data_IF_624548676769
#
_entry.id   IF_624548676769
#
_cell.length_a   1.000
_cell.length_b   1.000
_cell.length_c   1.000
_cell.angle_alpha   90.00
_cell.angle_beta   90.00
_cell.angle_gamma   90.00
#
_symmetry.space_group_name_H-M   'P 1'
#
loop_
_entity.id
_entity.type
_entity.pdbx_description
1 polymer ?
#
# COMPACT_ATOMS: atom_id res chain seq x y z
N UNK A 1 12.15 18.61 -10.19
CA UNK A 1 11.58 17.93 -9.38
C UNK A 1 12.08 16.67 -9.59
N UNK A 2 12.56 15.11 -8.84
CA UNK A 2 13.74 15.71 -7.95
C UNK A 2 14.20 13.60 -7.88
N UNK A 3 15.37 13.96 -7.09
CA UNK A 3 15.47 12.14 -6.94
C UNK A 3 14.59 11.41 -6.85
N UNK A 4 15.00 10.35 -8.16
CA UNK A 4 13.89 9.48 -8.37
C UNK A 4 14.21 8.54 -6.87
N UNK A 5 12.80 8.30 -6.38
CA UNK A 5 12.92 7.26 -5.52
C UNK A 5 12.67 5.91 -5.57
N UNK A 6 13.79 5.16 -5.57
CA UNK A 6 13.88 4.05 -5.35
C UNK A 6 12.42 3.11 -5.87
N UNK A 7 12.58 2.61 -6.93
CA UNK A 7 11.36 1.92 -7.34
C UNK A 7 10.83 1.15 -6.99
N UNK A 8 9.69 0.89 -6.26
CA UNK A 8 9.26 -0.43 -5.46
C UNK A 8 8.02 -1.03 -6.27
N UNK A 9 7.91 -2.20 -6.69
CA UNK A 9 6.51 -3.30 -6.93
C UNK A 9 5.95 -3.71 -5.95
N UNK A 10 4.51 -3.31 -5.48
CA UNK A 10 4.21 -4.17 -4.73
C UNK A 10 3.15 -5.28 -5.58
N UNK A 11 2.84 -6.12 -4.65
CA UNK A 11 1.91 -7.20 -5.44
C UNK A 11 1.07 -7.50 -3.88
N UNK A 12 -0.26 -7.44 -4.07
CA UNK A 12 -0.84 -7.36 -3.35
C UNK A 12 -2.34 -8.53 -3.58
N UNK A 13 -1.89 -9.86 -2.57
CA UNK A 13 -3.23 -10.98 -2.44
C UNK A 13 -4.74 -10.58 -2.00
N UNK A 14 -5.52 -10.71 -2.90
CA UNK A 14 -6.58 -10.82 -1.79
C UNK A 14 -7.84 -11.78 -2.61
N UNK A 15 -8.32 -12.77 -1.60
CA UNK A 15 -9.42 -13.51 -1.75
C UNK A 15 -8.89 -13.93 -3.41
N UNK A 16 -7.75 -14.40 -3.33
CA UNK A 16 -7.38 -15.22 -5.16
C UNK A 16 -7.76 -14.34 -6.29
N UNK A 17 -7.09 -13.16 -5.71
CA UNK A 17 -7.16 -12.36 -6.91
C UNK A 17 -5.27 -11.46 -6.63
N UNK A 18 -4.56 -11.31 -7.80
CA UNK A 18 -3.44 -10.27 -7.14
C UNK A 18 -3.36 -9.48 -8.01
N UNK A 19 -3.35 -8.19 -7.71
CA UNK A 19 -3.28 -6.82 -7.89
C UNK A 19 -1.71 -6.09 -7.65
N UNK A 20 -1.07 -5.64 -8.52
CA UNK A 20 0.11 -4.97 -8.66
C UNK A 20 0.17 -3.46 -8.92
N UNK A 21 1.12 -2.35 -7.84
CA UNK A 21 1.42 -1.17 -8.39
C UNK A 21 2.93 -0.59 -8.17
N UNK A 22 3.56 0.04 -8.99
CA UNK A 22 4.33 0.55 -7.88
C UNK A 22 4.33 1.74 -7.82
N UNK A 23 5.44 2.49 -6.75
CA UNK A 23 5.35 3.78 -6.31
C UNK A 23 4.73 4.88 -7.16
N UNK A 24 3.61 5.46 -7.09
CA UNK A 24 3.27 6.84 -7.11
C UNK A 24 3.90 7.89 -7.82
N UNK A 25 3.81 8.22 -9.04
CA UNK A 25 4.74 9.17 -9.14
C UNK A 25 3.82 10.13 -9.88
N UNK A 26 4.06 11.67 -9.93
CA UNK A 26 3.77 13.01 -10.15
C UNK A 26 3.89 14.08 -9.45
N UNK A 27 3.01 15.17 -10.12
CA UNK A 27 2.72 16.43 -9.13
C UNK A 27 1.74 16.56 -8.09
N UNK A 28 1.94 16.35 -6.78
CA UNK A 28 0.63 16.86 -6.53
C UNK A 28 0.25 15.63 -5.28
N UNK A 29 -0.82 16.12 -3.93
CA UNK A 29 -0.84 15.06 -3.22
C UNK A 29 -2.03 13.71 -3.72
N UNK A 30 -0.79 12.26 -3.38
CA UNK A 30 -1.56 11.53 -4.15
C UNK A 30 -3.46 11.02 -3.35
N UNK A 31 -3.91 10.65 -4.04
CA UNK A 31 -5.57 10.72 -4.08
C UNK A 31 -5.72 9.07 -3.57
N UNK A 32 -5.83 9.18 -2.05
CA UNK A 32 -5.82 7.79 -1.29
C UNK A 32 -7.26 7.60 -0.79
N UNK A 33 -7.54 6.79 -1.11
CA UNK A 33 -8.90 6.25 -0.22
C UNK A 33 -9.38 6.55 1.44
N UNK A 34 -10.31 7.17 1.65
CA UNK A 34 -10.48 8.45 2.71
C UNK A 34 -9.84 7.77 4.13
N UNK A 35 -10.36 6.49 4.18
CA UNK A 35 -9.65 5.29 5.20
C UNK A 35 -8.13 5.64 5.55
N UNK A 36 -7.76 5.19 4.42
CA UNK A 36 -6.11 5.27 4.28
C UNK A 36 -5.64 6.97 4.62
N UNK A 37 -6.02 7.62 4.05
CA UNK A 37 -5.86 8.94 4.75
C UNK A 37 -6.14 9.21 6.35
N UNK A 38 -7.15 9.05 6.62
CA UNK A 38 -7.50 9.08 7.84
C UNK A 38 -6.26 8.11 8.77
N UNK A 39 -6.11 7.32 8.32
CA UNK A 39 -5.14 6.37 9.06
C UNK A 39 -3.72 7.02 8.82
N UNK A 40 -3.51 7.78 7.86
CA UNK A 40 -1.88 8.49 7.83
C UNK A 40 -2.13 9.40 8.69
N UNK A 41 -3.08 10.30 8.28
CA UNK A 41 -3.98 11.78 9.06
C UNK A 41 -3.57 11.05 10.96
N UNK A 42 -3.98 10.24 11.43
CA UNK A 42 -3.75 10.08 12.63
C UNK A 42 -2.33 9.11 13.03
N UNK A 43 -1.42 9.14 12.63
CA UNK A 43 -0.20 8.10 12.63
C UNK A 43 0.22 8.74 13.89
N UNK A 44 1.07 8.32 14.48
CA UNK A 44 2.01 9.12 15.75
C UNK A 44 3.00 9.72 14.53
N UNK A 45 3.94 10.58 14.97
CA UNK A 45 5.49 11.26 14.25
C UNK A 45 5.70 10.71 13.82
N UNK A 46 6.20 9.52 14.92
CA UNK A 46 7.32 8.68 15.02
C UNK A 46 7.08 7.34 13.39
N UNK A 47 6.29 7.03 13.32
CA UNK A 47 5.05 6.50 12.15
C UNK A 47 5.18 7.08 10.85
N UNK A 48 5.47 8.27 10.90
CA UNK A 48 5.56 8.92 9.46
C UNK A 48 6.34 9.04 8.48
N UNK A 49 6.10 8.86 7.55
CA UNK A 49 7.67 9.08 6.24
C UNK A 49 7.11 10.31 5.73
N UNK A 50 8.57 11.23 5.07
CA UNK A 50 8.54 12.32 4.09
C UNK A 50 7.43 12.12 3.15
N UNK A 51 7.56 10.80 2.68
CA UNK A 51 7.17 10.02 1.18
C UNK A 51 5.52 9.68 1.47
N UNK A 52 4.65 9.93 3.07
CA UNK A 52 3.85 9.12 3.03
C UNK A 52 2.53 9.06 2.02
N UNK A 53 2.68 8.26 1.57
CA UNK A 53 1.17 7.86 0.58
C UNK A 53 1.36 7.75 -1.03
N UNK A 54 2.74 7.85 -1.46
CA UNK A 54 3.33 7.73 -2.45
C UNK A 54 3.58 6.31 -2.79
N UNK A 55 3.93 5.38 -1.69
CA UNK A 55 3.93 3.87 -1.44
C UNK A 55 3.52 2.80 -2.71
N UNK A 56 3.45 2.34 -3.53
CA UNK A 56 2.57 1.07 -4.16
C UNK A 56 1.84 -0.01 -2.68
N UNK A 57 2.19 0.05 -1.57
CA UNK A 57 1.50 -0.23 -0.90
C UNK A 57 0.35 0.25 -0.11
N UNK A 58 0.45 1.34 -0.23
CA UNK A 58 -0.74 2.45 0.34
C UNK A 58 -1.40 2.52 -0.65
N UNK A 59 -1.08 2.53 -2.43
CA UNK A 59 -1.73 2.52 -3.56
C UNK A 59 -2.67 1.24 -4.06
N UNK A 60 -2.03 0.14 -3.49
CA UNK A 60 -2.69 -1.14 -3.36
C UNK A 60 -4.24 -1.65 -2.64
N UNK A 61 -3.67 -0.84 -1.15
CA UNK A 61 -4.78 -0.61 -0.19
C UNK A 61 -6.43 0.33 -0.70
N UNK A 62 -5.65 1.18 -1.46
CA UNK A 62 -6.76 2.48 -1.31
C UNK A 62 -7.43 1.67 -2.44
N UNK A 63 -6.46 1.34 -3.84
CA UNK A 63 -7.19 0.93 -4.89
C UNK A 63 -8.16 -0.45 -4.27
N UNK A 64 -8.07 -0.98 -3.24
CA UNK A 64 -8.87 -2.25 -3.21
C UNK A 64 -9.75 -1.91 -2.39
N UNK A 65 -9.68 -1.10 -1.42
CA UNK A 65 -11.02 -0.21 -0.71
C UNK A 65 -12.34 0.51 -1.63
N UNK A 66 -11.56 1.24 -2.50
CA UNK A 66 -12.28 2.23 -3.59
C UNK A 66 -13.00 0.72 -4.67
N UNK A 67 -12.23 -0.44 -4.94
CA UNK A 67 -13.10 -1.26 -5.75
C UNK A 67 -14.42 -1.91 -4.45
N UNK A 68 -13.67 -2.20 -2.74
CA UNK A 68 -14.97 -2.53 -1.81
C UNK A 68 -16.43 -1.48 -2.00
N UNK A 69 -15.70 0.04 -1.55
CA UNK A 69 -16.95 0.87 -1.86
C UNK A 69 -17.83 0.70 -3.16
N UNK A 70 -17.28 0.19 -4.49
CA UNK A 70 -18.28 0.31 -5.26
C UNK A 70 -19.18 -0.34 -5.61
N UNK A 71 -18.85 -1.78 -4.63
CA UNK A 71 -20.04 -3.00 -4.60
C UNK A 71 -20.87 -2.74 -3.73
N UNK A 72 -20.91 -1.59 -2.47
CA UNK A 72 -21.84 -1.53 -1.63
C UNK A 72 -23.00 -0.83 -2.34
N UNK A 73 -23.99 -1.24 -1.78
CA UNK A 73 -25.72 -0.93 -2.10
C UNK A 73 -25.98 0.44 -1.72
N UNK A 74 -25.47 1.00 -0.40
CA UNK A 74 -25.65 2.59 0.15
C UNK A 74 -24.93 3.13 -0.44
N UNK A 75 -23.80 2.77 -1.21
CA UNK A 75 -22.93 4.07 -2.05
C UNK A 75 -22.25 4.85 -0.71
N UNK A 76 -21.62 4.03 0.74
CA UNK A 76 -21.23 4.68 1.94
C UNK A 76 -19.84 4.26 1.21
N UNK A 77 -18.46 5.03 2.39
CA UNK A 77 -17.31 4.64 2.66
C UNK A 77 -16.96 4.04 3.44
N UNK A 78 -15.83 2.59 2.67
CA UNK A 78 -15.43 1.54 3.87
C UNK A 78 -14.34 2.23 5.10
N UNK A 79 -14.75 2.04 6.26
CA UNK A 79 -14.19 2.50 7.18
C UNK A 79 -12.58 1.57 7.61
N UNK A 80 -11.95 2.32 8.08
CA UNK A 80 -10.52 1.21 8.13
C UNK A 80 -10.96 0.57 9.49
N UNK A 81 -12.22 0.33 10.13
CA UNK A 81 -12.88 -0.79 11.16
C UNK A 81 -13.14 -1.78 10.29
N UNK A 82 -14.00 -1.68 9.22
CA UNK A 82 -14.91 -2.29 8.70
C UNK A 82 -13.82 -3.04 7.56
N UNK A 83 -13.02 -2.38 7.14
CA UNK A 83 -12.28 -3.15 5.97
C UNK A 83 -11.02 -4.91 6.73
N UNK A 84 -10.34 -5.21 7.63
CA UNK A 84 -9.78 -6.53 7.70
C UNK A 84 -11.00 -7.37 7.29
N UNK A 85 -12.19 -7.54 7.39
CA UNK A 85 -12.45 -8.80 6.58
C UNK A 85 -12.60 -9.04 5.52
N UNK A 86 -12.06 -7.94 4.35
CA UNK A 86 -11.93 -7.90 3.45
C UNK A 86 -10.57 -7.98 2.95
N UNK A 87 -9.83 -8.01 3.94
CA UNK A 87 -8.40 -8.40 3.61
C UNK A 87 -7.93 -9.64 4.41
N UNK A 88 -9.38 -10.31 4.67
CA UNK A 88 -8.96 -12.02 5.12
C UNK A 88 -8.10 -13.05 4.82
N UNK A 89 -6.99 -13.11 5.01
CA UNK A 89 -5.64 -13.91 4.35
C UNK A 89 -5.01 -13.15 3.44
N UNK A 90 -4.96 -11.89 3.04
CA UNK A 90 -4.97 -11.32 2.56
C UNK A 90 -2.82 -11.16 2.60
N UNK A 91 -2.18 -11.00 1.64
CA UNK A 91 -0.64 -11.32 1.53
C UNK A 91 -0.28 -10.09 0.69
N UNK A 92 1.18 -9.93 1.32
CA UNK A 92 1.45 -8.35 0.77
C UNK A 92 3.19 -8.72 0.12
N UNK A 93 3.57 -8.77 -0.75
CA UNK A 93 5.24 -8.76 -0.99
C UNK A 93 5.96 -7.04 -1.83
N UNK A 94 6.53 -7.14 -1.59
CA UNK A 94 7.23 -5.74 -2.14
C UNK A 94 8.58 -6.21 -2.67
N UNK A 95 9.11 -5.21 -4.11
CA UNK A 95 10.51 -6.02 -4.53
C UNK A 95 10.79 -4.52 -5.11
N UNK A 96 12.46 -4.54 -5.64
CA UNK A 96 12.90 -3.58 -5.60
C UNK A 96 12.99 -3.54 -7.47
N UNK A 97 12.70 -2.59 -7.58
CA UNK A 97 12.48 -2.30 -9.04
C UNK A 97 13.59 -1.17 -9.50
N UNK A 98 15.12 -1.80 -10.14
CA UNK A 98 16.26 -1.45 -10.73
C UNK A 98 16.14 -1.35 -12.25
N UNK A 99 17.01 -0.64 -12.30
CA UNK A 99 17.53 -0.65 -13.85
C UNK A 99 18.18 -2.13 -14.36
N UNK A 100 18.21 -2.55 -15.29
CA UNK A 100 18.27 -3.82 -16.21
C UNK A 100 20.16 -4.58 -15.69
N UNK A 101 20.93 -4.92 -14.99
CA UNK A 101 21.85 -5.58 -14.77
C UNK A 101 22.23 -4.74 -13.51
N UNK A 102 21.45 -4.28 -12.04
CA UNK A 102 21.29 -4.03 -11.01
C UNK A 102 21.49 -5.41 -10.17
N UNK A 103 22.18 -5.44 -9.00
CA UNK A 103 21.74 -6.56 -8.65
C UNK A 103 20.86 -6.41 -7.75
N UNK A 104 20.67 -5.48 -6.94
CA UNK A 104 19.14 -5.45 -6.25
C UNK A 104 17.75 -5.51 -6.60
N UNK A 105 18.08 -5.47 -8.95
CA UNK A 105 16.45 -5.67 -9.04
C UNK A 105 15.88 -6.99 -8.83
N UNK A 106 14.70 -6.79 -8.56
CA UNK A 106 13.97 -8.19 -7.84
C UNK A 106 14.32 -7.97 -6.21
N UNK A 107 14.99 -7.70 -5.64
CA UNK A 107 15.39 -8.39 -4.40
C UNK A 107 14.10 -7.56 -3.69
N UNK A 108 13.95 -8.17 -1.97
CA UNK A 108 12.98 -7.98 -1.03
C UNK A 108 13.13 -6.14 -1.22
N UNK A 109 12.02 -5.45 -0.66
CA UNK A 109 11.82 -4.47 -0.64
C UNK A 109 11.25 -4.49 0.74
N UNK A 110 11.64 -3.68 1.93
CA UNK A 110 10.85 -3.73 3.26
C UNK A 110 9.63 -2.69 3.31
N UNK A 111 8.90 -2.62 3.86
CA UNK A 111 7.65 -1.38 3.83
C UNK A 111 8.03 -0.43 4.76
N UNK A 112 7.71 0.75 4.15
CA UNK A 112 7.88 2.02 5.20
C UNK A 112 7.04 2.03 6.64
N UNK A 113 7.87 2.69 7.28
CA UNK A 113 6.93 2.24 8.97
C UNK A 113 5.78 2.31 8.26
N UNK A 114 5.44 3.63 7.83
CA UNK A 114 3.71 3.97 7.82
C UNK A 114 2.52 2.66 7.32
N UNK A 115 3.10 2.16 6.18
CA UNK A 115 2.87 1.24 5.44
C UNK A 115 2.84 0.00 5.73
N UNK A 116 3.59 -0.21 6.70
CA UNK A 116 3.93 -1.81 8.26
C UNK A 116 2.92 -1.50 9.05
N UNK A 117 2.65 -0.04 9.51
CA UNK A 117 1.05 -0.09 10.63
C UNK A 117 -0.20 -0.14 10.23
N UNK A 118 0.03 0.24 8.70
CA UNK A 118 -1.46 0.31 7.92
C UNK A 118 -1.86 -1.55 7.43
N UNK A 119 -0.56 -1.99 7.33
CA UNK A 119 -0.46 -3.55 6.53
C UNK A 119 -1.17 -4.31 7.98
N UNK A 120 -0.45 -4.08 9.49
CA UNK A 120 -0.63 -4.63 10.72
C UNK A 120 -2.16 -4.29 10.71
N UNK A 121 -2.64 -2.97 11.18
CA UNK A 121 -3.73 -2.53 11.37
C UNK A 121 -5.21 -3.47 10.43
N UNK A 122 -4.72 -3.59 9.15
CA UNK A 122 -5.80 -4.72 7.91
C UNK A 122 -5.42 -5.91 8.22
N UNK A 123 -4.76 -6.63 9.08
CA UNK A 123 -4.42 -8.09 9.46
C UNK A 123 -3.70 -8.26 7.58
N UNK A 124 -3.26 -7.84 7.15
CA UNK A 124 -2.43 -8.22 5.98
C UNK A 124 -1.25 -8.86 6.49
N UNK A 125 -1.06 -10.26 5.48
CA UNK A 125 0.75 -10.76 5.98
C UNK A 125 1.53 -10.25 4.89
N UNK A 126 2.65 -9.92 5.55
CA UNK A 126 3.81 -8.95 4.72
C UNK A 126 4.43 -10.13 4.52
N UNK A 127 5.00 -10.76 3.18
CA UNK A 127 6.15 -11.84 3.07
C UNK A 127 7.38 -11.25 2.51
N UNK A 128 7.93 -11.58 2.90
CA UNK A 128 9.55 -11.30 3.46
C UNK A 128 10.15 -12.55 2.76
N UNK A 129 10.55 -12.98 1.83
CA UNK A 129 11.47 -13.81 1.66
C UNK A 129 12.87 -14.14 2.11
N UNK A 130 12.74 -15.24 2.73
CA UNK A 130 14.26 -15.27 3.74
C UNK A 130 15.45 -15.72 3.07
#
# INVERSE_FOLDING_TARGET
MSDTVPETASSLLVQGTITSQSNLTGDGEPRLHPAVQEFFDGLAPSLREPFLGYCAESALVSDRLYAVDAQRADGGTTSLAEAPSHFAGAALVSRKVRPHGDPEHGTPAALCRSCAALADALGITVLQDS
#
